data_IF_584109566956
#
_entry.id   IF_584109566956
#
_cell.length_a   1.000
_cell.length_b   1.000
_cell.length_c   1.000
_cell.angle_alpha   90.00
_cell.angle_beta   90.00
_cell.angle_gamma   90.00
#
_symmetry.space_group_name_H-M   'P 1'
#
loop_
_entity.id
_entity.type
_entity.pdbx_description
1 polymer ?
#
# COMPACT_ATOMS: atom_id res chain seq x y z
N UNK A 1 4.17 -27.57 1.32
CA UNK A 1 3.95 -26.54 -0.12
C UNK A 1 3.12 -25.55 0.11
N UNK A 2 4.40 -24.48 -0.04
CA UNK A 2 3.85 -22.63 0.15
C UNK A 2 3.03 -22.44 -1.08
N UNK A 3 1.60 -22.60 -1.51
CA UNK A 3 1.51 -22.12 -2.89
C UNK A 3 1.74 -20.80 -2.71
N UNK A 4 2.07 -20.25 -3.32
CA UNK A 4 2.32 -18.94 -3.25
C UNK A 4 1.47 -17.83 -3.67
N UNK A 5 1.29 -16.55 -3.02
CA UNK A 5 0.67 -15.49 -3.26
C UNK A 5 0.91 -15.52 -4.67
N UNK A 6 -0.52 -14.95 -5.27
CA UNK A 6 -0.46 -14.54 -6.72
C UNK A 6 -1.06 -13.00 -6.35
N UNK A 7 -0.40 -11.92 -7.09
CA UNK A 7 -0.42 -10.72 -7.02
C UNK A 7 -0.19 -10.05 -8.40
N UNK A 8 -1.08 -8.91 -8.50
CA UNK A 8 -0.98 -8.48 -10.01
C UNK A 8 -1.37 -7.22 -9.64
N UNK A 9 -0.79 -6.25 -10.32
CA UNK A 9 -0.43 -4.66 -10.17
C UNK A 9 -1.00 -4.22 -11.46
N UNK A 10 -2.11 -3.14 -11.57
CA UNK A 10 -2.46 -2.66 -12.83
C UNK A 10 -2.10 -0.78 -12.25
N UNK A 11 -2.32 0.17 -13.56
CA UNK A 11 -2.15 1.25 -13.34
C UNK A 11 -3.64 1.66 -14.41
N UNK A 12 -4.74 1.53 -14.26
CA UNK A 12 -6.14 1.69 -14.90
C UNK A 12 -5.80 3.01 -15.87
N UNK A 13 -5.26 4.21 -15.50
CA UNK A 13 -5.03 5.44 -16.07
C UNK A 13 -3.66 6.07 -15.93
N UNK A 14 -2.84 5.39 -16.12
CA UNK A 14 -1.35 5.53 -16.10
C UNK A 14 -1.29 6.68 -17.62
N UNK A 15 -1.94 7.03 -18.15
CA UNK A 15 -1.81 7.90 -19.39
C UNK A 15 -2.30 9.52 -18.61
N UNK A 16 -2.79 9.68 -17.77
CA UNK A 16 -3.98 10.68 -16.88
C UNK A 16 -2.55 10.76 -15.76
N UNK A 17 -2.98 9.77 -14.70
CA UNK A 17 -1.80 10.06 -13.56
C UNK A 17 -1.30 8.76 -13.25
N UNK A 18 -0.16 9.08 -12.57
CA UNK A 18 0.10 8.25 -11.69
C UNK A 18 0.13 8.09 -10.40
N UNK A 19 -0.67 9.00 -9.87
CA UNK A 19 -1.11 9.27 -7.83
C UNK A 19 -1.98 7.91 -7.82
N UNK A 20 -2.53 6.71 -8.82
CA UNK A 20 -3.53 5.89 -8.72
C UNK A 20 -3.50 4.39 -9.19
N UNK A 21 -2.84 3.54 -8.31
CA UNK A 21 -2.34 2.02 -8.27
C UNK A 21 -3.61 1.20 -7.57
N UNK A 22 -3.88 0.08 -8.69
CA UNK A 22 -4.68 -1.15 -8.56
C UNK A 22 -3.79 -2.57 -8.41
N UNK A 23 -4.47 -3.04 -7.20
CA UNK A 23 -4.21 -4.67 -7.25
C UNK A 23 -5.02 -5.60 -6.68
N UNK A 24 -4.35 -6.98 -6.93
CA UNK A 24 -5.31 -7.72 -6.99
C UNK A 24 -4.23 -9.21 -6.33
N UNK A 25 -4.71 -9.64 -4.69
CA UNK A 25 -4.10 -10.24 -4.31
C UNK A 25 -5.02 -11.60 -3.93
N UNK A 26 -4.22 -12.91 -4.23
CA UNK A 26 -4.81 -14.36 -3.49
C UNK A 26 -4.28 -14.74 -2.91
N UNK A 27 -3.65 -14.48 -1.41
CA UNK A 27 -2.98 -15.13 -0.55
C UNK A 27 -3.24 -15.75 1.15
N UNK A 28 -2.86 -16.80 1.22
CA UNK A 28 -3.11 -16.57 2.73
C UNK A 28 -2.79 -15.92 3.52
N UNK A 29 -1.52 -15.50 3.73
CA UNK A 29 -0.87 -14.09 4.76
C UNK A 29 -0.02 -13.45 3.60
N UNK A 30 -0.08 -12.34 3.73
CA UNK A 30 0.93 -10.85 3.13
C UNK A 30 1.88 -10.83 4.46
N UNK A 31 3.18 -10.77 4.47
CA UNK A 31 4.34 -10.10 5.14
C UNK A 31 3.68 -8.90 5.95
N UNK A 32 4.25 -8.37 7.47
CA UNK A 32 4.24 -7.17 7.83
C UNK A 32 4.40 -5.98 6.36
N UNK A 33 4.18 -5.27 5.81
CA UNK A 33 5.01 -4.53 5.19
C UNK A 33 4.22 -2.84 5.34
N UNK A 34 5.18 -1.83 4.54
CA UNK A 34 3.84 -0.43 4.24
C UNK A 34 4.08 -0.18 2.84
N UNK A 35 3.58 0.85 2.53
CA UNK A 35 3.16 1.15 0.86
C UNK A 35 3.32 2.99 0.96
N UNK A 36 3.08 3.54 0.52
CA UNK A 36 3.52 5.41 0.18
C UNK A 36 2.25 5.38 0.02
N UNK A 37 1.43 4.94 -0.14
CA UNK A 37 -0.02 5.40 -0.43
C UNK A 37 -1.35 4.92 0.25
N UNK A 38 -2.32 5.82 0.19
CA UNK A 38 -3.45 5.09 1.22
C UNK A 38 -3.73 3.85 0.20
N UNK A 39 -4.05 2.75 1.11
CA UNK A 39 -5.05 1.33 0.59
C UNK A 39 -6.56 1.68 0.77
N UNK A 40 -7.29 1.47 0.00
CA UNK A 40 -8.57 1.27 -0.05
C UNK A 40 -8.68 -0.53 -0.40
N UNK A 41 -9.17 -1.18 0.21
CA UNK A 41 -9.33 -2.58 0.08
C UNK A 41 -11.30 -3.25 -0.03
N UNK A 42 -11.53 -4.04 -0.77
CA UNK A 42 -12.37 -4.61 -0.91
C UNK A 42 -12.21 -6.50 -0.80
N UNK A 43 -12.95 -7.23 -0.62
CA UNK A 43 -12.61 -8.64 -0.33
C UNK A 43 -14.28 -9.56 -0.56
N UNK A 44 -14.02 -10.28 -1.21
CA UNK A 44 -14.96 -11.56 -1.33
C UNK A 44 -15.72 -12.49 -0.29
N UNK A 45 -14.52 -12.65 0.58
CA UNK A 45 -14.25 -13.41 1.66
C UNK A 45 -14.07 -12.98 3.02
N UNK A 46 -14.62 -13.59 3.98
CA UNK A 46 -13.70 -13.12 5.70
C UNK A 46 -12.46 -13.06 5.43
N UNK A 47 -11.85 -12.21 6.16
CA UNK A 47 -10.60 -12.10 6.14
C UNK A 47 -10.35 -11.30 7.36
N UNK A 48 -8.42 -11.22 7.61
CA UNK A 48 -8.14 -10.53 7.91
C UNK A 48 -7.19 -9.09 8.20
N UNK A 49 -7.26 -8.08 8.40
CA UNK A 49 -6.39 -6.85 8.63
C UNK A 49 -5.75 -6.91 9.96
N UNK A 50 -3.84 -7.16 9.75
CA UNK A 50 -3.42 -6.62 11.06
C UNK A 50 -2.82 -5.13 10.50
N UNK A 51 -2.90 -4.57 11.69
CA UNK A 51 -2.09 -2.91 11.99
C UNK A 51 -1.45 -3.10 13.00
N UNK A 52 -0.07 -2.70 12.81
CA UNK A 52 0.84 -2.89 13.48
C UNK A 52 1.16 -3.76 14.50
N UNK A 53 1.53 -3.89 15.97
CA UNK A 53 1.61 -5.04 16.53
C UNK A 53 0.88 -6.17 17.37
N UNK A 54 -0.14 -5.16 16.91
CA UNK A 54 -1.63 -5.73 18.20
C UNK A 54 -2.98 -5.67 17.77
N UNK A 55 -3.39 -4.60 16.91
CA UNK A 55 -4.46 -4.19 16.38
C UNK A 55 -4.89 -5.15 15.05
N UNK A 56 -6.11 -5.65 15.28
CA UNK A 56 -6.40 -6.94 14.25
C UNK A 56 -7.72 -6.72 14.19
N UNK A 57 -8.10 -7.00 12.92
CA UNK A 57 -9.48 -6.52 12.36
C UNK A 57 -10.13 -7.89 11.70
N UNK A 58 -11.30 -8.19 11.58
CA UNK A 58 -11.94 -9.19 10.61
C UNK A 58 -13.00 -8.17 10.00
N UNK A 59 -12.73 -8.27 8.51
CA UNK A 59 -13.30 -7.51 7.49
C UNK A 59 -14.14 -8.76 6.69
N UNK A 60 -14.86 -8.20 6.33
CA UNK A 60 -15.79 -8.87 5.23
C UNK A 60 -16.21 -8.94 3.86
N UNK A 61 -17.43 -9.19 3.07
CA UNK A 61 -17.48 -8.78 1.65
C UNK A 61 -18.27 -7.69 1.95
N UNK A 62 -18.91 -6.53 2.83
CA UNK A 62 -19.36 -5.58 2.96
C UNK A 62 -18.74 -4.85 3.02
N UNK A 63 -17.85 -4.86 3.95
CA UNK A 63 -16.41 -3.96 4.71
C UNK A 63 -15.33 -3.45 3.43
N UNK A 64 -14.85 -1.75 3.81
CA UNK A 64 -14.01 -1.45 2.52
C UNK A 64 -13.07 -0.72 4.02
N UNK A 65 -11.61 -2.22 3.77
CA UNK A 65 -10.69 -1.70 4.80
C UNK A 65 -9.80 -0.84 4.08
N UNK A 66 -9.04 0.29 5.51
CA UNK A 66 -8.40 1.56 5.25
C UNK A 66 -6.85 1.38 5.66
N UNK A 67 -6.07 1.59 5.23
CA UNK A 67 -4.76 1.49 5.61
C UNK A 67 -4.14 2.86 5.33
N UNK A 68 -3.65 3.48 6.05
CA UNK A 68 -3.16 5.07 6.28
C UNK A 68 -1.44 4.92 5.13
N UNK A 69 -1.13 5.42 4.74
CA UNK A 69 -0.25 5.84 4.07
C UNK A 69 1.47 5.64 5.60
N UNK A 70 2.11 4.33 5.06
CA UNK A 70 3.31 3.85 5.65
C UNK A 70 2.70 3.54 6.97
N UNK A 71 1.85 3.11 7.61
CA UNK A 71 1.14 2.33 8.40
C UNK A 71 1.93 0.60 8.30
N UNK A 72 1.94 -0.15 9.14
CA UNK A 72 2.96 -1.53 8.77
C UNK A 72 1.64 -2.47 8.85
N UNK A 73 1.30 -3.21 8.22
CA UNK A 73 0.00 -3.79 8.06
C UNK A 73 0.45 -5.15 7.20
N UNK A 74 -0.43 -6.54 7.54
CA UNK A 74 -0.58 -7.56 6.96
C UNK A 74 -1.88 -7.88 6.39
N UNK A 75 -2.18 -8.65 5.28
CA UNK A 75 -3.49 -8.89 5.04
C UNK A 75 -3.88 -10.55 5.03
N UNK A 76 -4.58 -10.87 6.03
CA UNK A 76 -4.45 -12.59 5.49
C UNK A 76 -6.23 -13.02 5.23
N UNK A 77 -6.20 -14.62 5.27
CA UNK A 77 -7.35 -15.26 5.17
C UNK A 77 -7.32 -16.03 6.48
N UNK A 78 -8.45 -16.07 6.84
CA UNK A 78 -9.05 -17.42 7.66
C UNK A 78 -8.41 -18.79 7.10
N UNK A 79 -8.02 -19.67 8.55
CA UNK A 79 -7.70 -20.85 8.26
C UNK A 79 -8.79 -21.48 7.04
N UNK A 80 -7.95 -22.06 6.12
CA UNK A 80 -8.60 -23.09 4.71
C UNK A 80 -9.71 -21.88 4.16
N UNK A 81 -9.39 -20.44 4.58
CA UNK A 81 -10.02 -19.24 3.76
C UNK A 81 -9.00 -18.50 2.40
N UNK A 82 -8.90 -18.75 1.26
CA UNK A 82 -8.55 -17.99 0.58
C UNK A 82 -8.84 -16.60 -0.27
N UNK A 83 -9.20 -15.31 0.61
CA UNK A 83 -9.54 -14.43 -0.06
C UNK A 83 -9.34 -13.77 -0.76
N UNK A 84 -9.61 -13.42 -1.85
CA UNK A 84 -9.30 -12.30 -3.11
C UNK A 84 -9.68 -10.93 -2.35
N UNK A 85 -8.42 -10.30 -2.12
CA UNK A 85 -8.20 -8.90 -2.13
C UNK A 85 -8.31 -8.02 -3.40
N UNK A 86 -9.10 -6.58 -3.42
CA UNK A 86 -9.16 -6.12 -4.48
C UNK A 86 -8.77 -4.39 -4.18
N UNK A 87 -7.54 -3.83 -4.12
CA UNK A 87 -7.10 -3.08 -4.01
C UNK A 87 -6.86 -1.73 -4.61
N UNK A 88 -7.36 0.08 -4.54
CA UNK A 88 -6.99 1.09 -4.57
C UNK A 88 -5.85 1.53 -4.16
N UNK A 89 -4.62 1.83 -4.44
CA UNK A 89 -3.89 2.59 -3.84
C UNK A 89 -3.84 4.22 -4.74
N UNK A 90 -4.10 4.72 -3.74
CA UNK A 90 -3.88 6.76 -4.00
C UNK A 90 -3.38 6.97 -2.85
N UNK A 91 -2.45 7.97 -4.02
CA UNK A 91 -1.44 8.68 -3.64
C UNK A 91 -1.68 9.76 -2.58
N UNK A 92 -1.09 9.97 -1.70
CA UNK A 92 -1.79 11.16 -0.30
C UNK A 92 -2.22 12.16 -0.75
N UNK A 93 -1.33 12.87 -1.97
CA UNK A 93 -2.06 14.09 -2.30
C UNK A 93 -3.00 13.72 -3.74
N UNK A 94 -3.82 13.35 -3.95
CA UNK A 94 -5.16 12.98 -4.57
C UNK A 94 -6.38 12.78 -3.21
N UNK A 95 -5.91 11.93 -2.03
CA UNK A 95 -6.80 11.78 -1.05
C UNK A 95 -6.94 13.33 -0.34
N UNK A 96 -5.97 13.75 -0.10
CA UNK A 96 -6.15 15.01 0.66
C UNK A 96 -6.67 16.35 0.23
N UNK A 97 -6.33 16.10 -1.50
CA UNK A 97 -7.19 16.64 -2.51
C UNK A 97 -8.49 17.01 -2.50
N UNK A 98 -8.90 15.32 -2.51
CA UNK A 98 -10.42 15.11 -2.30
C UNK A 98 -10.78 15.03 -1.34
N UNK A 99 -10.08 15.83 0.24
CA UNK A 99 -10.57 15.75 1.23
C UNK A 99 -10.62 17.47 2.08
N UNK A 100 -10.84 18.61 1.30
CA UNK A 100 -10.89 19.56 1.12
C UNK A 100 -9.45 20.24 1.12
N UNK A 101 -8.12 19.46 1.17
CA UNK A 101 -6.92 19.80 1.56
C UNK A 101 -6.79 19.03 2.77
N UNK A 102 -7.18 18.17 3.33
CA UNK A 102 -6.86 18.10 4.73
C UNK A 102 -6.94 16.63 4.47
N UNK A 103 -5.77 15.72 5.43
CA UNK A 103 -5.23 14.48 5.73
C UNK A 103 -6.39 13.85 6.42
N UNK A 104 -7.19 13.07 5.73
CA UNK A 104 -8.31 12.41 6.25
C UNK A 104 -8.15 11.32 7.53
N UNK A 105 -8.93 11.20 8.28
CA UNK A 105 -9.12 10.08 9.86
C UNK A 105 -10.21 9.27 9.94
N UNK A 106 -10.17 7.98 10.48
CA UNK A 106 -11.30 7.34 10.41
C UNK A 106 -10.98 6.84 11.64
N UNK A 107 -12.27 6.83 11.75
CA UNK A 107 -13.08 6.06 13.44
C UNK A 107 -12.34 4.77 13.50
N UNK A 108 -12.09 3.74 12.51
CA UNK A 108 -11.99 2.50 12.44
C UNK A 108 -11.45 2.31 11.10
N UNK A 109 -9.83 1.15 10.68
CA UNK A 109 -9.94 0.77 9.62
C UNK A 109 -10.64 -0.16 8.58
N UNK A 110 -11.80 -0.56 9.22
CA UNK A 110 -12.85 -1.29 8.49
C UNK A 110 -14.40 -0.81 8.95
N UNK A 111 -14.85 -0.41 7.77
CA UNK A 111 -15.86 0.44 7.54
C UNK A 111 -17.16 -0.02 6.95
N UNK A 112 -18.01 -0.81 7.35
CA UNK A 112 -18.89 -1.48 6.78
C UNK A 112 -20.26 -0.75 6.14
N UNK A 113 -20.09 -0.77 4.83
CA UNK A 113 -20.41 0.09 3.90
C UNK A 113 -20.93 -0.57 2.36
N UNK A 114 -21.74 -1.57 2.81
CA UNK A 114 -22.26 -2.31 1.41
C UNK A 114 -22.42 -1.99 -0.32
N UNK A 115 -22.74 -0.46 0.40
CA UNK A 115 -23.20 0.46 -1.23
C UNK A 115 -21.43 0.51 -2.31
N UNK A 116 -20.56 0.95 -0.78
CA UNK A 116 -19.34 1.63 -1.19
C UNK A 116 -18.09 0.18 -1.60
N UNK A 117 -18.36 -0.93 -0.97
CA UNK A 117 -17.51 -1.92 -1.15
C UNK A 117 -17.97 -2.18 -2.30
N UNK A 118 -19.44 -2.69 -2.91
CA UNK A 118 -20.13 -3.31 -4.37
C UNK A 118 -19.51 -2.41 -5.56
N UNK A 119 -19.35 -1.14 -5.03
CA UNK A 119 -19.29 -0.01 -6.33
C UNK A 119 -17.94 0.00 -6.38
N UNK A 120 -16.69 -0.20 -5.30
CA UNK A 120 -15.36 -0.06 -5.55
C UNK A 120 -14.93 -1.35 -6.55
N UNK A 121 -15.65 -2.63 -6.10
CA UNK A 121 -15.23 -4.04 -6.17
C UNK A 121 -15.78 -4.23 -7.95
N UNK A 122 -16.61 -3.60 -8.02
CA UNK A 122 -17.17 -3.38 -9.25
C UNK A 122 -15.93 -2.55 -10.10
N UNK A 123 -16.12 -1.32 -9.85
CA UNK A 123 -14.90 -0.92 -10.45
C UNK A 123 -13.75 -1.51 -10.55
N UNK A 124 -12.92 -1.90 -9.81
CA UNK A 124 -11.85 -2.61 -9.89
C UNK A 124 -11.67 -4.10 -10.95
N UNK A 125 -12.91 -4.42 -10.68
CA UNK A 125 -12.96 -5.62 -11.89
C UNK A 125 -13.09 -5.43 -13.04
N UNK A 126 -13.92 -4.13 -13.49
CA UNK A 126 -13.83 -3.89 -14.90
C UNK A 126 -12.85 -2.94 -15.35
N UNK A 127 -11.99 -2.45 -14.33
CA UNK A 127 -10.56 -1.87 -14.78
C UNK A 127 -9.93 -2.85 -15.28
N UNK A 128 -9.58 -3.95 -14.51
CA UNK A 128 -8.90 -4.91 -14.35
C UNK A 128 -9.48 -6.21 -15.75
N UNK A 129 -10.19 -6.41 -16.02
CA UNK A 129 -10.91 -6.45 -17.61
C UNK A 129 -10.92 -5.58 -18.46
N UNK A 130 -10.19 -4.73 -18.36
CA UNK A 130 -10.52 -3.91 -19.36
C UNK A 130 -11.62 -3.03 -19.89
N UNK A 131 -12.78 -3.22 -19.34
CA UNK A 131 -14.19 -2.58 -19.46
C UNK A 131 -14.10 -0.91 -19.78
N UNK A 132 -13.22 -1.01 -18.61
CA UNK A 132 -13.10 1.06 -18.25
C UNK A 132 -11.71 0.49 -17.94
N UNK A 133 -11.02 1.87 -18.49
CA UNK A 133 -9.83 2.30 -18.56
C UNK A 133 -9.72 4.20 -18.52
N UNK A 134 -8.42 4.34 -18.50
CA UNK A 134 -7.87 5.57 -18.87
C UNK A 134 -9.10 6.48 -17.91
N UNK A 135 -9.15 7.79 -18.77
CA UNK A 135 -10.14 8.83 -17.91
C UNK A 135 -11.27 8.44 -17.07
N UNK A 136 -11.77 7.64 -17.93
CA UNK A 136 -13.20 6.76 -17.48
C UNK A 136 -13.05 6.30 -16.21
N UNK A 137 -12.29 5.43 -15.73
CA UNK A 137 -11.48 4.65 -14.57
C UNK A 137 -11.51 5.84 -13.64
N UNK A 138 -10.62 6.90 -13.72
CA UNK A 138 -10.14 8.19 -12.94
C UNK A 138 -11.47 8.62 -12.82
N UNK A 139 -12.00 9.04 -13.49
CA UNK A 139 -13.57 9.76 -12.98
C UNK A 139 -14.38 8.76 -12.30
N UNK A 140 -14.91 8.00 -12.34
CA UNK A 140 -15.21 6.59 -11.50
C UNK A 140 -15.00 6.70 -10.14
N UNK A 141 -13.62 6.59 -10.18
CA UNK A 141 -13.11 6.13 -8.74
C UNK A 141 -12.58 7.50 -7.73
N UNK A 142 -12.57 8.40 -8.61
CA UNK A 142 -12.30 9.53 -8.14
C UNK A 142 -13.54 10.11 -7.45
N UNK A 143 -14.85 10.05 -8.03
CA UNK A 143 -16.13 10.39 -7.24
C UNK A 143 -16.50 9.24 -6.11
N UNK A 144 -16.36 8.00 -6.55
CA UNK A 144 -16.15 7.20 -5.26
C UNK A 144 -15.58 7.10 -4.23
N UNK A 145 -14.42 7.75 -4.37
CA UNK A 145 -13.22 8.22 -3.26
C UNK A 145 -14.03 9.57 -2.39
N UNK A 146 -14.46 10.34 -3.42
CA UNK A 146 -15.03 11.62 -2.81
C UNK A 146 -16.43 11.36 -1.62
N UNK A 147 -17.24 10.75 -2.70
CA UNK A 147 -18.61 10.06 -1.68
C UNK A 147 -17.36 9.21 -0.29
N UNK A 148 -17.02 8.14 0.03
CA UNK A 148 -16.75 7.66 0.74
C UNK A 148 -15.99 8.77 1.43
N UNK A 149 -15.10 9.64 1.64
CA UNK A 149 -14.56 10.16 2.05
C UNK A 149 -15.02 11.40 2.94
N UNK A 150 -16.20 11.85 2.15
CA UNK A 150 -17.23 12.55 2.77
C UNK A 150 -18.36 11.74 3.79
N UNK A 151 -18.59 10.35 3.41
CA UNK A 151 -19.49 9.68 4.52
C UNK A 151 -18.35 9.54 5.43
N UNK A 152 -16.95 9.30 6.01
CA UNK A 152 -16.42 8.14 6.59
C UNK A 152 -15.26 8.91 7.08
N UNK A 153 -14.35 9.70 6.63
CA UNK A 153 -13.58 10.83 7.09
C UNK A 153 -14.05 11.63 8.55
N UNK A 154 -13.90 11.50 9.49
CA UNK A 154 -13.67 12.60 10.47
C UNK A 154 -12.52 13.92 10.06
N UNK A 155 -13.14 15.19 10.66
CA UNK A 155 -12.33 16.21 11.04
C UNK A 155 -10.99 15.94 11.82
N UNK A 156 -9.79 15.94 11.13
CA UNK A 156 -8.62 16.18 11.95
C UNK A 156 -8.28 16.97 13.54
N UNK A 157 -8.40 16.40 14.33
CA UNK A 157 -7.93 16.95 15.52
C UNK A 157 -6.44 17.38 16.00
N UNK A 158 -5.81 17.69 15.66
CA UNK A 158 -4.19 18.18 15.61
C UNK A 158 -4.02 17.93 17.18
N UNK A 159 -3.14 17.04 17.47
CA UNK A 159 -2.81 16.70 18.55
C UNK A 159 -1.48 17.70 19.53
N UNK A 160 -1.73 18.05 20.50
CA UNK A 160 -0.79 19.38 21.19
C UNK A 160 0.32 18.59 21.60
N UNK A 161 0.56 17.63 21.38
CA UNK A 161 1.83 16.96 21.47
C UNK A 161 2.36 16.00 20.67
N UNK A 162 3.32 16.03 19.60
CA UNK A 162 3.58 14.46 18.60
C UNK A 162 4.21 13.77 19.92
N UNK A 163 3.60 12.61 19.25
CA UNK A 163 4.28 11.35 20.80
C UNK A 163 6.16 11.41 20.40
N UNK A 164 6.94 10.67 20.94
CA UNK A 164 8.27 10.47 20.57
C UNK A 164 8.70 9.55 18.86
N UNK A 165 7.46 8.09 19.51
CA UNK A 165 7.76 7.57 18.43
C UNK A 165 7.24 7.54 16.53
N UNK A 166 5.99 9.03 17.16
CA UNK A 166 5.75 9.61 15.55
C UNK A 166 6.77 10.25 15.23
N UNK A 167 7.34 11.31 16.16
CA UNK A 167 8.84 11.78 15.68
C UNK A 167 9.88 10.95 14.87
N UNK A 168 10.09 9.96 15.45
CA UNK A 168 10.92 8.80 14.84
C UNK A 168 10.36 8.25 13.12
N UNK A 169 9.33 8.06 13.34
CA UNK A 169 8.19 7.37 12.28
C UNK A 169 8.03 8.48 11.10
N UNK A 170 7.88 9.91 11.66
CA UNK A 170 8.08 10.92 10.26
C UNK A 170 9.35 11.05 9.79
N UNK A 171 10.49 11.14 10.82
CA UNK A 171 11.69 11.09 10.20
C UNK A 171 12.46 10.11 9.54
N UNK A 172 12.05 8.93 9.73
CA UNK A 172 12.35 7.53 8.62
C UNK A 172 11.57 8.12 7.71
N UNK A 173 10.62 7.78 7.87
CA UNK A 173 9.58 8.39 6.26
C UNK A 173 10.18 9.31 5.10
N UNK A 174 10.96 10.66 5.82
CA UNK A 174 11.10 11.74 5.48
C UNK A 174 13.03 11.33 4.33
N UNK A 175 13.63 10.07 4.87
CA UNK A 175 14.35 9.62 4.25
C UNK A 175 14.73 8.30 3.86
N UNK A 176 13.89 7.91 2.50
CA UNK A 176 13.48 6.59 2.30
C UNK A 176 15.39 6.07 1.10
N UNK A 177 15.46 7.15 1.14
CA UNK A 177 17.35 7.14 0.38
C UNK A 177 18.33 7.04 1.22
N UNK A 178 18.20 7.69 1.75
CA UNK A 178 19.56 8.14 3.56
C UNK A 178 19.91 6.74 4.34
N UNK A 179 21.11 6.80 4.42
CA UNK A 179 21.33 5.69 5.72
C UNK A 179 21.04 6.87 7.13
N UNK A 180 20.42 6.06 7.92
CA UNK A 180 19.46 6.67 9.13
C UNK A 180 20.17 5.93 10.40
N UNK A 181 21.28 6.19 11.26
CA UNK A 181 21.41 5.67 12.60
C UNK A 181 20.54 5.56 13.19
N UNK A 182 20.47 4.72 14.68
CA UNK A 182 19.64 4.41 15.57
C UNK A 182 19.98 5.46 16.83
N UNK A 183 20.85 6.07 16.60
CA UNK A 183 21.24 7.32 17.82
C UNK A 183 20.84 8.78 17.28
N UNK A 184 20.84 8.93 16.13
CA UNK A 184 20.47 9.85 15.22
C UNK A 184 18.95 10.13 15.60
N UNK A 185 18.03 8.93 15.14
CA UNK A 185 16.39 8.97 15.47
C UNK A 185 16.12 8.97 16.81
N UNK A 186 17.03 8.30 17.74
CA UNK A 186 17.01 8.64 19.18
C UNK A 186 16.89 10.45 19.27
N UNK A 187 17.84 10.91 19.20
CA UNK A 187 18.25 12.58 19.24
C UNK A 187 17.03 13.44 18.46
N UNK A 188 16.55 12.89 17.23
CA UNK A 188 15.70 13.62 16.69
C UNK A 188 13.91 13.12 17.54
N UNK A 189 13.39 11.64 18.10
CA UNK A 189 12.67 11.32 19.10
C UNK A 189 12.69 12.46 20.42
N UNK A 190 13.93 12.31 21.03
CA UNK A 190 14.03 13.06 22.20
C UNK A 190 14.10 12.14 23.41
N UNK A 191 14.76 10.90 22.89
CA UNK A 191 14.60 9.57 24.04
C UNK A 191 15.78 8.73 23.90
N UNK A 192 16.31 8.31 24.77
CA UNK A 192 17.46 7.17 24.65
C UNK A 192 17.14 5.86 23.38
N UNK A 193 18.12 5.35 22.90
CA UNK A 193 18.26 4.34 21.68
C UNK A 193 17.55 3.30 22.15
N UNK A 194 17.19 3.04 23.44
CA UNK A 194 16.74 1.55 24.27
C UNK A 194 15.60 1.66 24.32
N UNK A 195 14.89 3.54 24.84
CA UNK A 195 13.43 3.44 24.54
C UNK A 195 12.81 3.55 23.30
N UNK A 196 13.73 4.13 22.44
CA UNK A 196 13.07 4.38 21.13
C UNK A 196 12.73 2.74 20.37
N UNK A 197 14.00 1.96 20.69
CA UNK A 197 13.93 0.38 20.02
C UNK A 197 12.27 -0.44 20.51
N UNK A 198 12.25 -0.23 21.90
CA UNK A 198 10.90 -0.98 22.59
C UNK A 198 9.76 -0.12 22.03
N UNK A 199 9.60 1.41 22.38
CA UNK A 199 8.48 2.09 22.11
C UNK A 199 7.91 1.83 20.75
N UNK A 200 8.77 2.03 19.79
CA UNK A 200 8.77 2.00 18.46
C UNK A 200 8.36 0.45 17.82
N UNK A 201 8.66 -0.38 18.08
CA UNK A 201 8.72 -1.88 17.98
C UNK A 201 7.35 -2.14 18.70
N UNK A 202 6.96 -1.44 19.88
CA UNK A 202 5.69 -1.90 20.36
C UNK A 202 4.45 -1.03 19.95
N UNK A 203 4.61 0.05 19.45
CA UNK A 203 3.45 0.87 18.70
C UNK A 203 3.34 0.69 17.52
N UNK A 204 4.72 0.75 16.25
CA UNK A 204 4.63 0.50 15.05
C UNK A 204 4.29 -0.94 14.69
N UNK A 205 4.76 -2.20 15.37
CA UNK A 205 5.10 -3.41 15.11
C UNK A 205 6.06 -4.35 14.30
N UNK A 206 7.39 -2.80 14.06
CA UNK A 206 8.64 -3.48 13.62
C UNK A 206 9.50 -2.96 14.51
N UNK A 207 10.77 -2.97 14.68
CA UNK A 207 11.67 -1.96 14.97
C UNK A 207 12.15 -1.27 14.05
N UNK A 208 12.70 0.50 14.62
CA UNK A 208 13.10 1.24 13.28
C UNK A 208 13.64 1.20 12.61
N UNK A 209 14.78 -0.25 12.40
CA UNK A 209 15.43 -0.24 11.23
C UNK A 209 14.50 -1.14 10.76
N UNK A 210 13.88 -2.04 10.89
CA UNK A 210 12.98 -3.33 9.79
C UNK A 210 12.12 -2.21 9.52
N UNK A 211 11.57 -0.89 10.25
CA UNK A 211 10.34 -0.49 9.24
C UNK A 211 11.28 0.66 8.38
N UNK A 212 12.11 1.39 8.77
CA UNK A 212 13.12 2.06 7.82
C UNK A 212 13.66 1.19 6.07
N UNK A 213 13.96 -0.06 6.59
CA UNK A 213 14.23 -1.16 5.49
C UNK A 213 12.62 -0.63 4.38
N UNK A 214 11.51 -1.27 4.92
CA UNK A 214 10.15 -0.88 4.80
C UNK A 214 9.50 -0.35 3.51
N UNK A 215 9.95 1.47 4.67
CA UNK A 215 10.35 2.46 3.85
C UNK A 215 10.89 2.74 2.62
N UNK A 216 12.24 2.00 2.76
CA UNK A 216 13.08 2.03 1.23
C UNK A 216 12.37 1.39 0.45
N UNK A 217 11.44 0.11 0.58
CA UNK A 217 10.83 -1.17 -0.22
C UNK A 217 9.74 -0.67 -1.03
N UNK A 218 8.90 0.49 -0.17
CA UNK A 218 7.97 1.00 -0.57
C UNK A 218 8.39 1.73 -1.62
N UNK A 219 9.80 3.20 -1.49
CA UNK A 219 9.60 3.94 -2.32
C UNK A 219 10.29 3.56 -3.17
N UNK A 220 10.84 2.55 -3.41
CA UNK A 220 11.81 1.63 -4.61
C UNK A 220 10.48 0.34 -5.47
N UNK A 221 9.40 1.03 -5.26
CA UNK A 221 8.31 0.36 -5.61
C UNK A 221 7.83 1.08 -6.67
N UNK A 222 7.07 2.33 -6.03
CA UNK A 222 6.82 3.98 -6.75
C UNK A 222 8.04 4.05 -7.82
N UNK A 223 9.69 3.93 -7.52
CA UNK A 223 10.69 4.34 -8.62
C UNK A 223 10.27 3.31 -9.72
N UNK A 224 9.84 2.09 -9.39
CA UNK A 224 10.23 0.99 -10.52
C UNK A 224 8.61 1.24 -11.10
N UNK A 225 7.70 1.65 -10.66
CA UNK A 225 5.97 1.61 -11.43
C UNK A 225 7.07 2.84 -12.43
N UNK A 226 7.58 3.98 -11.74
CA UNK A 226 7.97 5.20 -12.99
C UNK A 226 8.67 4.72 -13.87
N UNK A 227 9.05 3.51 -13.76
CA UNK A 227 10.27 2.57 -14.91
C UNK A 227 11.31 2.85 -14.96
N UNK A 228 12.15 3.06 -13.72
CA UNK A 228 13.36 3.16 -13.74
C UNK A 228 13.87 2.04 -13.55
N UNK A 229 15.47 1.34 -13.85
CA UNK A 229 15.54 0.52 -13.98
C UNK A 229 15.97 -0.42 -12.20
N UNK A 230 15.54 -1.72 -12.30
CA UNK A 230 16.20 -2.57 -10.90
C UNK A 230 17.62 -2.28 -10.69
N UNK A 231 18.85 -1.66 -11.24
CA UNK A 231 20.07 -1.81 -10.47
C UNK A 231 19.48 -0.39 -10.35
N UNK A 232 19.34 0.83 -10.93
CA UNK A 232 19.57 2.07 -10.50
C UNK A 232 19.01 2.22 -9.08
N UNK A 233 17.58 1.84 -9.00
CA UNK A 233 16.60 1.84 -7.84
C UNK A 233 17.47 0.99 -6.51
N UNK A 234 18.11 -0.24 -6.86
CA UNK A 234 18.86 -0.60 -6.14
C UNK A 234 19.69 0.49 -5.31
N UNK A 235 20.83 0.87 -6.18
CA UNK A 235 21.70 1.66 -5.55
C UNK A 235 20.95 3.48 -4.93
N UNK A 236 19.96 3.51 -5.31
CA UNK A 236 19.28 5.25 -5.10
C UNK A 236 18.51 4.93 -3.64
N UNK A 237 17.73 3.23 -3.44
CA UNK A 237 17.15 3.17 -2.09
C UNK A 237 17.89 2.27 -1.11
N UNK A 238 19.41 2.79 -1.08
CA UNK A 238 20.31 1.88 -0.20
C UNK A 238 20.47 0.50 -0.40
N UNK A 239 20.03 -0.35 -1.24
CA UNK A 239 20.25 -1.90 -1.56
C UNK A 239 21.80 -1.46 -1.85
N UNK A 240 22.47 -3.01 -1.08
CA UNK A 240 24.06 -3.26 -1.28
C UNK A 240 23.65 -4.01 -3.20
N UNK A 241 22.58 -4.13 -3.87
CA UNK A 241 22.80 -4.30 -5.05
C UNK A 241 21.60 -4.69 -5.56
N UNK A 242 21.66 -4.71 -6.57
CA UNK A 242 20.03 -5.38 -7.71
C UNK A 242 19.48 -6.82 -6.73
N UNK A 243 20.41 -7.65 -6.30
CA UNK A 243 19.39 -9.22 -6.38
C UNK A 243 19.64 -8.92 -4.69
N UNK A 244 19.57 -7.94 -3.54
CA UNK A 244 19.66 -7.64 -2.33
C UNK A 244 17.89 -7.16 -2.78
N UNK A 245 18.02 -6.16 -3.84
CA UNK A 245 16.54 -5.60 -3.50
C UNK A 245 15.66 -6.41 -4.37
N UNK A 246 15.66 -7.51 -5.52
CA UNK A 246 15.23 -8.90 -5.62
C UNK A 246 14.49 -9.43 -4.64
N UNK A 247 15.58 -10.00 -3.95
CA UNK A 247 14.96 -10.57 -2.88
C UNK A 247 13.75 -9.90 -2.08
N UNK A 248 14.32 -8.44 -0.93
CA UNK A 248 13.76 -8.04 -0.17
C UNK A 248 11.93 -7.89 -1.13
N UNK A 249 11.99 -6.95 -2.17
CA UNK A 249 10.75 -6.86 -3.11
C UNK A 249 9.98 -7.80 -2.80
N UNK A 250 10.32 -9.18 -3.37
CA UNK A 250 9.72 -10.32 -3.59
C UNK A 250 9.58 -10.89 -2.20
N UNK A 251 10.36 -11.02 -1.26
CA UNK A 251 9.63 -11.36 -0.15
C UNK A 251 8.61 -10.12 0.46
N UNK A 252 8.60 -8.96 0.10
CA UNK A 252 7.52 -8.17 0.28
C UNK A 252 6.23 -7.99 -0.57
N UNK A 253 6.45 -8.19 -1.65
CA UNK A 253 5.32 -7.62 -2.97
C UNK A 253 4.83 -9.15 -3.34
N UNK A 254 5.26 -10.26 -3.22
CA UNK A 254 5.16 -11.47 -3.55
C UNK A 254 5.82 -11.58 -5.15
N UNK A 255 6.26 -10.54 -5.93
CA UNK A 255 6.93 -10.54 -7.05
C UNK A 255 7.98 -9.96 -7.24
N UNK A 256 8.82 -10.32 -7.90
CA UNK A 256 9.85 -9.56 -8.72
C UNK A 256 10.05 -8.44 -9.33
N UNK A 257 11.00 -7.56 -8.61
CA UNK A 257 11.12 -6.26 -9.50
C UNK A 257 10.52 -5.88 -10.61
N UNK A 258 11.41 -7.16 -11.47
CA UNK A 258 11.45 -7.02 -13.10
C UNK A 258 9.50 -7.61 -13.46
N UNK A 259 9.56 -8.64 -12.97
CA UNK A 259 7.83 -8.99 -13.23
C UNK A 259 6.84 -7.98 -12.91
N UNK A 260 6.95 -7.14 -11.67
CA UNK A 260 6.12 -6.02 -11.05
C UNK A 260 6.21 -5.06 -12.30
N UNK A 261 7.69 -4.64 -13.31
CA UNK A 261 7.81 -3.72 -14.14
C UNK A 261 6.56 -4.07 -15.14
N UNK A 262 6.61 -5.26 -15.68
CA UNK A 262 5.75 -5.97 -16.76
C UNK A 262 4.82 -5.92 -16.87
N UNK A 263 4.25 -6.47 -15.23
CA UNK A 263 2.80 -6.52 -15.63
C UNK A 263 2.16 -4.69 -15.60
N UNK A 264 3.38 -3.84 -15.43
CA UNK A 264 2.73 -2.76 -15.33
C UNK A 264 2.82 -1.70 -16.82
N UNK A 265 3.67 -2.69 -17.64
CA UNK A 265 3.56 -2.41 -19.31
C UNK A 265 2.77 -2.85 -20.21
N UNK A 266 2.57 -3.80 -19.04
CA UNK A 266 1.82 -4.89 -20.29
C UNK A 266 0.14 -4.06 -20.47
N UNK A 267 -0.01 -3.45 -19.33
CA UNK A 267 -1.62 -2.57 -19.37
C UNK A 267 -1.55 -1.14 -19.78
N UNK A 268 -0.26 -0.93 -20.15
CA UNK A 268 -0.02 0.60 -20.96
C UNK A 268 -0.70 0.27 -22.85
N UNK A 269 -0.63 -0.42 -22.65
CA UNK A 269 -0.94 -1.30 -24.17
C UNK A 269 -2.64 -2.31 -24.21
N UNK A 270 -3.32 -2.51 -23.87
CA UNK A 270 -4.28 -3.47 -23.88
C UNK A 270 -4.38 -4.21 -25.51
N UNK A 271 -3.82 -3.50 -26.74
CA UNK A 271 -4.24 -4.40 -27.68
C UNK A 271 -3.05 -5.18 -27.86
N UNK A 272 -2.50 -5.38 -27.21
CA UNK A 272 -0.90 -6.34 -27.69
C UNK A 272 -1.31 -7.78 -27.26
N UNK A 273 -2.26 -8.00 -26.60
CA UNK A 273 -2.69 -9.13 -25.45
C UNK A 273 -4.07 -10.19 -26.32
N UNK A 274 -4.14 -9.57 -27.23
CA UNK A 274 -5.14 -11.05 -28.12
C UNK A 274 -4.82 -11.76 -29.46
N UNK A 275 -3.14 -11.67 -29.64
CA UNK A 275 -2.72 -12.51 -31.02
C UNK A 275 -1.98 -13.57 -30.03
N UNK A 276 -2.08 -14.36 -29.57
CA UNK A 276 -1.27 -15.59 -28.67
C UNK A 276 -1.90 -16.82 -28.40
N UNK A 277 -3.17 -16.92 -28.79
CA UNK A 277 -3.97 -18.31 -28.44
C UNK A 277 -4.48 -18.56 -29.63
N UNK A 278 -4.15 -18.53 -30.54
CA UNK A 278 -4.57 -19.13 -32.19
C UNK A 278 -2.93 -19.69 -32.68
N UNK A 279 -2.99 -20.69 -32.98
CA UNK A 279 -1.85 -21.58 -33.71
C UNK A 279 -1.79 -22.87 -33.03
#
# INVERSE_FOLDING_TARGET
MTSGASVWFWQPAAEVTTELVCAYLEAGEAPLHVHEEWQFGVLDAPSKLSLGAFRRYHAHADDVTIVPPYDVHSEGGEIGVRPQWRMLYAMPAIVSRLNGGEVPRFRRPVVTDPAAAAELRDLLHLSRDGTIAGPEFLRLVTHWLEQFLLRHAEDAVAPQRVPAVERARVYLQSRPTQSVTLPEVGAIAGVTVSYLVRSFSRTVGLPPGSYHAQVRLAHARRLLAEGKSATWVAYECGFADQSHLSRRFKECHGVTPGAFQEQYRAQRHPLAAVDSTAA
#
